data_IF_473721821763
#
_entry.id   IF_473721821763
#
_cell.length_a   1.000
_cell.length_b   1.000
_cell.length_c   1.000
_cell.angle_alpha   90.00
_cell.angle_beta   90.00
_cell.angle_gamma   90.00
#
_symmetry.space_group_name_H-M   'P 1'
#
loop_
_entity.id
_entity.type
_entity.pdbx_description
1 polymer ?
#
# COMPACT_ATOMS: atom_id res chain seq x y z
N UNK A 1 -31.15 -5.30 -19.39
CA UNK A 1 -30.01 -5.77 -20.00
C UNK A 1 -29.06 -6.33 -18.99
N UNK A 2 -28.48 -7.20 -19.64
CA UNK A 2 -27.39 -8.23 -18.89
C UNK A 2 -25.86 -7.52 -19.03
N UNK A 3 -25.61 -7.02 -17.32
CA UNK A 3 -24.52 -6.63 -17.44
C UNK A 3 -23.60 -7.45 -16.71
N UNK A 4 -23.09 -8.45 -17.12
CA UNK A 4 -22.58 -9.72 -16.93
C UNK A 4 -22.38 -10.26 -18.11
N UNK A 5 -20.57 -10.62 -18.06
CA UNK A 5 -20.18 -11.24 -19.10
C UNK A 5 -20.34 -12.48 -19.01
N UNK A 6 -20.82 -14.09 -19.43
CA UNK A 6 -20.74 -15.20 -19.32
C UNK A 6 -19.64 -15.77 -19.89
N UNK A 7 -18.31 -14.88 -18.87
CA UNK A 7 -17.12 -15.86 -19.20
C UNK A 7 -16.63 -16.43 -18.10
N UNK A 8 -16.35 -17.56 -17.92
CA UNK A 8 -15.80 -18.29 -16.78
C UNK A 8 -13.89 -17.88 -16.89
N UNK A 9 -13.53 -17.00 -16.40
CA UNK A 9 -11.68 -17.11 -16.01
C UNK A 9 -11.28 -18.22 -15.83
N UNK A 10 -10.41 -19.08 -16.49
CA UNK A 10 -9.46 -20.04 -16.06
C UNK A 10 -8.59 -19.61 -14.74
N UNK A 11 -8.85 -21.02 -13.07
CA UNK A 11 -8.32 -20.20 -12.28
C UNK A 11 -7.08 -19.83 -12.00
N UNK A 12 -6.60 -19.11 -11.65
CA UNK A 12 -4.77 -18.98 -11.21
C UNK A 12 -4.02 -20.06 -11.05
N UNK A 13 -3.11 -20.53 -11.49
CA UNK A 13 -1.92 -20.97 -11.01
C UNK A 13 -1.81 -21.02 -9.93
N UNK A 14 -1.49 -19.77 -9.85
CA UNK A 14 -0.92 -19.32 -8.02
C UNK A 14 -2.18 -19.12 -7.53
N UNK A 15 -2.07 -19.75 -6.08
CA UNK A 15 -2.71 -20.13 -5.03
C UNK A 15 -2.24 -19.07 -3.53
N UNK A 16 -3.09 -18.59 -2.84
CA UNK A 16 -3.00 -18.06 -1.52
C UNK A 16 -3.66 -18.64 -0.30
N UNK A 17 -2.72 -19.11 0.36
CA UNK A 17 -3.28 -19.49 1.67
C UNK A 17 -3.21 -18.64 2.99
N UNK A 18 -3.69 -19.17 4.25
CA UNK A 18 -3.81 -18.19 5.20
C UNK A 18 -2.22 -18.38 5.84
N UNK A 19 -0.98 -19.12 5.51
CA UNK A 19 0.18 -18.99 6.08
C UNK A 19 0.93 -17.93 5.08
N UNK A 20 0.62 -17.68 3.82
CA UNK A 20 1.40 -16.35 3.13
C UNK A 20 1.24 -15.02 4.05
N UNK A 21 2.27 -14.33 3.68
CA UNK A 21 1.83 -12.42 3.99
C UNK A 21 1.75 -11.97 2.41
N UNK A 22 0.19 -11.31 2.68
CA UNK A 22 0.31 -10.81 1.22
C UNK A 22 0.41 -9.32 1.77
N UNK A 23 0.35 -8.55 0.67
CA UNK A 23 0.96 -6.92 0.59
C UNK A 23 -0.38 -6.72 -0.47
N UNK A 24 -1.11 -5.75 -0.35
CA UNK A 24 -2.30 -5.32 -1.31
C UNK A 24 -1.49 -3.36 -1.33
N UNK A 25 -1.36 -3.42 -3.04
CA UNK A 25 -0.81 -1.50 -3.12
C UNK A 25 -1.57 -2.04 -4.35
N UNK A 26 -2.45 -0.41 -4.29
CA UNK A 26 -3.49 0.12 -5.55
C UNK A 26 -4.36 0.66 -4.84
N UNK A 27 -5.16 0.49 -6.23
CA UNK A 27 -6.43 1.92 -5.55
C UNK A 27 -7.33 1.49 -4.84
N UNK A 28 -8.92 1.72 -4.70
CA UNK A 28 -9.91 1.80 -3.66
C UNK A 28 -9.77 0.06 -3.54
N UNK A 29 -10.24 -0.40 -5.18
CA UNK A 29 -10.36 -1.65 -5.71
C UNK A 29 -9.73 -2.81 -4.59
N UNK A 30 -8.26 -2.50 -4.41
CA UNK A 30 -7.24 -3.00 -3.63
C UNK A 30 -7.22 -3.03 -2.24
N UNK A 31 -7.54 -1.81 -1.42
CA UNK A 31 -8.34 -1.91 0.00
C UNK A 31 -9.83 -2.49 0.17
N UNK A 32 -10.37 -2.74 -0.67
CA UNK A 32 -11.55 -3.28 0.19
C UNK A 32 -11.53 -4.96 -0.34
N UNK A 33 -11.19 -5.10 -1.23
CA UNK A 33 -10.52 -6.89 -1.39
C UNK A 33 -9.42 -7.27 -0.50
N UNK A 34 -8.48 -6.22 0.15
CA UNK A 34 -7.14 -6.67 1.14
C UNK A 34 -8.32 -6.64 2.70
N UNK A 35 -9.05 -5.89 2.63
CA UNK A 35 -10.51 -5.78 3.79
C UNK A 35 -11.25 -6.85 3.90
N UNK A 36 -11.43 -7.64 2.78
CA UNK A 36 -12.04 -8.58 2.72
C UNK A 36 -11.51 -9.80 3.30
N UNK A 37 -9.90 -9.88 2.67
CA UNK A 37 -9.41 -11.18 2.49
C UNK A 37 -8.57 -11.09 4.55
N UNK A 38 -8.71 -10.06 4.97
CA UNK A 38 -8.65 -9.49 6.13
C UNK A 38 -9.50 -10.27 7.40
N UNK A 39 -11.16 -9.44 6.85
CA UNK A 39 -12.42 -10.29 7.24
C UNK A 39 -11.93 -11.76 7.33
N UNK A 40 -11.48 -12.56 6.51
CA UNK A 40 -11.18 -14.10 6.30
C UNK A 40 -10.00 -14.61 7.53
N UNK A 41 -9.36 -13.85 8.29
CA UNK A 41 -7.97 -14.27 8.33
C UNK A 41 -6.83 -14.60 7.76
N UNK A 42 -6.68 -13.33 6.53
CA UNK A 42 -5.45 -13.70 5.60
C UNK A 42 -4.87 -12.61 6.47
N UNK A 43 -3.10 -13.03 6.46
CA UNK A 43 -2.59 -11.57 6.83
C UNK A 43 -2.18 -11.07 5.74
N UNK A 44 -2.71 -9.93 5.35
CA UNK A 44 -2.50 -8.92 4.81
C UNK A 44 -2.26 -7.81 4.97
N UNK A 45 -1.17 -6.75 4.41
CA UNK A 45 -1.20 -5.68 4.80
C UNK A 45 -1.51 -5.27 3.25
N UNK A 46 -2.41 -3.92 3.72
CA UNK A 46 -3.23 -3.17 3.01
C UNK A 46 -2.63 -1.44 2.88
N UNK A 47 -2.36 -1.01 1.43
CA UNK A 47 -1.81 0.34 1.37
C UNK A 47 -1.49 0.86 2.09
N UNK A 48 0.07 0.44 3.12
CA UNK A 48 0.69 1.64 4.28
C UNK A 48 0.99 2.64 3.50
N UNK A 49 1.01 3.01 2.74
CA UNK A 49 1.54 4.88 1.62
C UNK A 49 -0.14 5.22 1.73
N UNK A 50 -1.17 4.86 1.56
CA UNK A 50 -2.58 4.95 0.94
C UNK A 50 -2.42 4.32 0.01
N UNK A 51 -3.80 4.86 -0.73
CA UNK A 51 -4.15 4.67 -2.09
C UNK A 51 -3.49 4.96 -3.12
N UNK A 52 -2.64 3.96 -3.91
CA UNK A 52 -2.21 5.16 -4.87
C UNK A 52 -2.17 3.66 -6.21
N UNK A 53 -2.46 4.10 -7.32
CA UNK A 53 -3.37 3.56 -8.44
C UNK A 53 -1.88 4.28 -10.00
N UNK A 54 -1.46 5.17 -9.71
CA UNK A 54 -0.77 5.26 -11.11
C UNK A 54 0.58 3.95 -10.76
N UNK A 55 1.27 3.30 -12.02
CA UNK A 55 2.53 2.99 -11.64
C UNK A 55 3.89 3.38 -11.03
N UNK A 56 3.68 4.74 -11.71
CA UNK A 56 5.14 5.73 -11.00
C UNK A 56 4.94 5.64 -9.63
N UNK A 57 4.06 5.89 -8.92
CA UNK A 57 3.56 6.39 -7.65
C UNK A 57 4.11 4.99 -6.91
N UNK A 58 3.40 3.80 -7.46
CA UNK A 58 3.79 2.37 -6.90
C UNK A 58 5.24 2.49 -6.40
N UNK A 59 5.74 2.07 -8.04
CA UNK A 59 7.22 2.06 -7.89
C UNK A 59 7.95 3.13 -7.20
N UNK A 60 7.41 4.51 -6.91
CA UNK A 60 8.46 5.07 -6.09
C UNK A 60 7.85 4.39 -4.66
N UNK A 61 6.90 4.18 -4.11
CA UNK A 61 6.69 3.76 -2.75
C UNK A 61 7.35 3.08 -2.48
N UNK A 62 7.50 1.94 -3.26
CA UNK A 62 8.35 0.44 -2.92
C UNK A 62 9.70 0.81 -2.99
N UNK A 63 10.15 1.64 -4.03
CA UNK A 63 11.72 1.88 -4.25
C UNK A 63 12.01 2.63 -2.74
N UNK A 64 11.19 3.63 -1.94
CA UNK A 64 11.43 4.08 -1.25
C UNK A 64 11.44 3.12 -0.10
N UNK A 65 10.32 2.47 0.33
CA UNK A 65 10.22 1.09 1.29
C UNK A 65 11.68 0.12 1.34
N UNK A 66 12.09 0.03 0.16
CA UNK A 66 13.60 -1.03 0.44
C UNK A 66 14.70 -0.25 0.36
N UNK A 67 15.27 1.03 -0.37
CA UNK A 67 16.07 1.69 -0.06
C UNK A 67 16.72 2.39 1.83
N UNK A 68 15.21 1.80 2.39
CA UNK A 68 15.55 3.26 3.29
C UNK A 68 15.60 4.37 3.49
N UNK A 69 15.46 5.31 2.38
CA UNK A 69 16.33 6.24 1.88
C UNK A 69 15.42 7.19 2.26
N UNK A 70 15.22 7.90 3.47
CA UNK A 70 14.60 8.38 4.77
C UNK A 70 14.42 10.10 4.41
N UNK A 71 15.08 10.74 3.38
CA UNK A 71 14.64 12.00 3.24
C UNK A 71 13.62 12.02 1.69
N UNK A 72 12.90 11.67 2.45
CA UNK A 72 11.39 12.52 1.64
C UNK A 72 11.24 14.05 1.77
N UNK A 73 12.54 14.50 2.73
CA UNK A 73 12.11 16.34 3.07
C UNK A 73 11.45 17.30 1.98
N UNK A 74 12.27 16.88 0.50
CA UNK A 74 11.72 17.41 -0.37
C UNK A 74 10.54 17.42 -0.97
N UNK A 75 9.60 16.24 -0.67
CA UNK A 75 8.49 15.99 -0.69
C UNK A 75 6.90 16.37 0.15
N UNK A 76 8.26 16.71 1.51
CA UNK A 76 6.91 17.19 2.63
C UNK A 76 6.37 18.17 2.43
N UNK A 77 5.18 18.78 2.53
CA UNK A 77 4.78 20.19 2.43
C UNK A 77 3.52 20.01 3.60
N UNK A 78 3.61 21.61 3.58
CA UNK A 78 2.30 21.81 5.19
C UNK A 78 1.26 22.81 4.53
N UNK A 79 0.46 22.61 4.66
CA UNK A 79 -0.87 23.47 4.43
C UNK A 79 -1.95 23.12 5.86
N UNK A 80 -2.49 24.36 5.98
CA UNK A 80 -3.02 24.83 7.14
C UNK A 80 -2.53 23.69 8.66
N UNK A 81 -1.78 23.82 8.64
CA UNK A 81 -1.52 23.01 9.98
C UNK A 81 -0.98 21.51 9.31
N UNK A 82 -1.44 21.56 8.58
CA UNK A 82 -1.37 19.73 8.23
C UNK A 82 0.03 19.72 7.48
N UNK A 83 0.86 18.75 7.96
CA UNK A 83 2.20 18.49 7.06
C UNK A 83 1.50 17.08 5.80
N UNK A 84 1.65 16.54 4.96
CA UNK A 84 1.76 15.60 3.98
C UNK A 84 2.77 15.77 2.97
N UNK A 85 2.89 14.23 2.39
CA UNK A 85 3.76 14.19 0.98
C UNK A 85 3.36 14.43 0.00
N UNK A 86 3.50 14.24 -1.31
CA UNK A 86 3.13 14.26 -2.71
C UNK A 86 3.29 12.69 -3.22
N UNK A 87 4.14 12.09 -2.30
CA UNK A 87 4.82 10.58 -2.61
C UNK A 87 3.77 9.87 -1.96
N UNK A 88 2.49 10.17 -1.25
CA UNK A 88 1.83 9.08 -0.40
C UNK A 88 0.47 9.76 -0.70
N UNK A 89 -0.99 8.96 -0.24
CA UNK A 89 -2.48 9.74 -0.50
C UNK A 89 -2.61 10.61 0.92
N UNK A 90 -3.63 11.30 0.11
CA UNK A 90 -3.97 12.46 1.39
C UNK A 90 -4.05 12.05 3.22
N UNK A 91 -4.39 10.44 2.76
CA UNK A 91 -4.95 10.38 4.41
C UNK A 91 -3.40 9.78 5.38
N UNK A 92 -2.22 9.82 4.65
CA UNK A 92 -1.16 10.20 5.18
C UNK A 92 -0.49 11.22 5.55
N UNK A 93 -1.17 12.25 6.64
CA UNK A 93 -1.07 13.42 6.77
C UNK A 93 -1.23 13.53 8.70
N UNK A 94 -0.11 14.41 9.54
CA UNK A 94 0.04 14.72 10.38
C UNK A 94 0.25 16.37 11.18
N UNK A 95 -0.36 16.53 11.95
CA UNK A 95 -0.08 18.21 12.42
C UNK A 95 1.45 18.52 12.62
N UNK A 96 2.28 17.93 12.58
CA UNK A 96 3.67 18.23 12.05
C UNK A 96 4.27 17.23 11.43
N UNK A 97 5.72 17.58 10.90
CA UNK A 97 6.82 17.29 10.44
C UNK A 97 7.31 15.91 10.61
N UNK A 98 7.26 16.00 12.09
CA UNK A 98 8.00 14.63 12.66
C UNK A 98 7.25 13.92 13.07
N UNK A 99 6.25 13.75 13.21
CA UNK A 99 4.84 13.03 13.20
C UNK A 99 4.53 12.59 12.04
N UNK A 100 4.48 13.25 10.88
CA UNK A 100 4.47 12.49 9.44
C UNK A 100 5.50 11.42 9.06
N UNK A 101 7.03 12.12 9.42
CA UNK A 101 8.33 11.37 9.40
C UNK A 101 8.12 9.86 9.87
N UNK A 102 7.43 10.38 11.19
CA UNK A 102 7.33 8.71 12.01
C UNK A 102 6.62 7.42 11.81
N UNK A 103 5.19 8.34 11.09
CA UNK A 103 3.90 8.11 10.24
C UNK A 103 4.73 6.55 9.25
N UNK A 104 5.33 7.41 8.41
CA UNK A 104 5.81 7.00 6.72
C UNK A 104 7.03 6.02 7.33
N UNK A 105 7.81 6.53 8.04
CA UNK A 105 9.08 5.33 8.70
C UNK A 105 8.05 4.00 9.11
N UNK A 106 7.13 3.81 9.75
CA UNK A 106 6.72 3.25 10.45
C UNK A 106 5.90 2.39 9.50
N UNK A 107 5.31 2.61 8.18
CA UNK A 107 4.92 2.08 7.63
C UNK A 107 5.80 1.69 6.61
N UNK A 108 6.85 2.06 6.24
CA UNK A 108 7.85 1.52 5.53
C UNK A 108 8.69 0.08 6.31
N UNK A 109 8.55 0.49 7.81
CA UNK A 109 9.08 -0.84 8.31
C UNK A 109 7.96 -2.53 8.37
N UNK A 110 6.66 -1.81 7.71
CA UNK A 110 5.53 -2.49 7.92
C UNK A 110 5.71 -3.33 6.29
N UNK A 111 5.95 -2.37 5.20
CA UNK A 111 6.29 -3.00 3.59
C UNK A 111 7.39 -3.96 3.94
N UNK A 112 8.77 -2.97 4.77
CA UNK A 112 9.92 -4.17 4.71
C UNK A 112 10.17 -5.67 5.16
N UNK A 113 9.25 -5.57 6.09
CA UNK A 113 8.94 -7.13 6.54
C UNK A 113 8.03 -7.89 5.91
N UNK A 114 6.97 -7.45 4.87
CA UNK A 114 6.77 -8.55 4.42
C UNK A 114 6.93 -8.53 2.72
N UNK A 115 7.90 -7.14 2.19
CA UNK A 115 9.04 -7.77 1.20
C UNK A 115 9.85 -8.90 1.23
N UNK A 116 10.27 -8.46 2.72
CA UNK A 116 11.57 -9.57 2.48
C UNK A 116 11.26 -11.00 2.72
N UNK A 117 10.22 -11.09 3.07
CA UNK A 117 9.24 -12.41 3.60
C UNK A 117 8.32 -13.10 2.32
N UNK A 118 8.52 -12.93 1.15
CA UNK A 118 7.74 -13.54 0.00
C UNK A 118 7.01 -12.63 -0.74
N UNK A 119 6.28 -13.78 -2.10
CA UNK A 119 5.43 -13.16 -3.00
C UNK A 119 4.45 -11.82 -3.16
N UNK A 120 4.78 -10.95 -4.88
CA UNK A 120 3.75 -10.22 -4.93
C UNK A 120 2.63 -10.36 -5.31
N UNK A 121 1.44 -10.19 -5.61
CA UNK A 121 0.24 -10.13 -6.05
C UNK A 121 -0.10 -8.05 -6.05
N UNK A 122 0.17 -7.99 -7.36
CA UNK A 122 -0.74 -6.63 -7.57
C UNK A 122 -1.85 -6.20 -7.76
#
# INVERSE_FOLDING_TARGET
MQFHLNYKPKPSLIKIDHQQKLMLVGSCFSENIGIALQKHHFNCLINPNGILFNPQSIHQSLVHCLENSSDISSHIHEREGLHFSFLHHSSISENSEQKLKALITKNNKKHMIILKSQMFLY
#
